data_IF_042575188583
#
_entry.id   IF_042575188583
#
_cell.length_a   1.000
_cell.length_b   1.000
_cell.length_c   1.000
_cell.angle_alpha   90.00
_cell.angle_beta   90.00
_cell.angle_gamma   90.00
#
_symmetry.space_group_name_H-M   'P 1'
#
loop_
_entity.id
_entity.type
_entity.pdbx_description
1 polymer ?
#
# COMPACT_ATOMS: atom_id res chain seq x y z
N UNK A 1 -2.60 -7.83 21.22
CA UNK A 1 -4.18 -7.20 21.08
C UNK A 1 -5.56 -7.66 21.62
N UNK A 2 -6.81 -6.68 22.41
CA UNK A 2 -7.63 -7.55 21.91
C UNK A 2 -8.58 -7.76 21.34
N UNK A 3 -9.20 -8.60 20.77
CA UNK A 3 -9.98 -9.19 20.33
C UNK A 3 -11.35 -7.48 19.28
N UNK A 4 -11.34 -6.74 20.56
CA UNK A 4 -11.83 -5.36 19.60
C UNK A 4 -10.88 -4.58 18.72
N UNK A 5 -9.66 -4.54 19.52
CA UNK A 5 -8.67 -3.84 18.60
C UNK A 5 -8.20 -4.60 17.11
N UNK A 6 -8.32 -5.63 16.92
CA UNK A 6 -7.51 -6.51 16.04
C UNK A 6 -9.08 -6.45 14.99
N UNK A 7 -10.33 -6.28 15.22
CA UNK A 7 -11.57 -6.20 14.35
C UNK A 7 -11.57 -4.64 14.07
N UNK A 8 -11.38 -3.62 14.98
CA UNK A 8 -11.24 -2.40 14.24
C UNK A 8 -10.72 -1.73 13.62
N UNK A 9 -9.04 -2.79 13.82
CA UNK A 9 -8.03 -2.58 12.80
C UNK A 9 -8.36 -2.49 11.34
N UNK A 10 -8.81 -3.88 11.35
CA UNK A 10 -9.01 -5.05 10.22
C UNK A 10 -10.29 -4.00 9.38
N UNK A 11 -11.27 -3.15 10.41
CA UNK A 11 -12.55 -2.17 9.78
C UNK A 11 -11.77 -1.14 9.08
N UNK A 12 -10.83 -0.49 9.83
CA UNK A 12 -10.62 0.52 9.53
C UNK A 12 -9.44 0.58 7.78
N UNK A 13 -8.73 -0.41 8.10
CA UNK A 13 -8.13 -0.58 7.19
C UNK A 13 -8.79 -0.73 5.73
N UNK A 14 -9.85 -1.73 5.60
CA UNK A 14 -11.08 -1.95 4.94
C UNK A 14 -11.55 -0.27 4.33
N UNK A 15 -12.32 0.03 5.33
CA UNK A 15 -12.83 1.70 5.10
C UNK A 15 -11.99 2.29 4.65
N UNK A 16 -10.47 2.39 4.51
CA UNK A 16 -9.66 3.47 4.40
C UNK A 16 -9.56 3.39 2.45
N UNK A 17 -9.29 1.46 2.66
CA UNK A 17 -9.29 1.03 1.15
C UNK A 17 -11.23 1.65 -0.08
N UNK A 18 -11.95 1.34 0.54
CA UNK A 18 -13.76 1.67 0.43
C UNK A 18 -13.48 3.78 0.18
N UNK A 19 -13.45 4.59 0.97
CA UNK A 19 -13.33 5.89 0.83
C UNK A 19 -12.03 5.93 -0.25
N UNK A 20 -10.89 5.40 -0.52
CA UNK A 20 -9.88 6.01 -1.35
C UNK A 20 -10.49 5.64 -2.57
N UNK A 21 -11.70 4.48 -3.03
CA UNK A 21 -11.78 4.36 -4.34
C UNK A 21 -13.38 4.95 -4.26
N UNK A 22 -14.00 5.45 -3.40
CA UNK A 22 -15.19 6.37 -3.79
C UNK A 22 -14.25 7.42 -3.81
N UNK A 23 -13.30 8.45 -3.57
CA UNK A 23 -12.97 9.53 -3.82
C UNK A 23 -11.56 9.54 -5.20
N UNK A 24 -11.39 8.39 -5.84
CA UNK A 24 -10.97 7.92 -7.20
C UNK A 24 -11.67 7.77 -7.69
N UNK A 25 -12.85 7.75 -8.05
CA UNK A 25 -13.84 7.34 -8.82
C UNK A 25 -15.08 8.79 -9.19
N UNK A 26 -14.87 10.19 -7.91
CA UNK A 26 -16.04 10.85 -8.34
C UNK A 26 -15.10 11.98 -8.72
N UNK A 27 -15.89 12.83 -10.35
CA UNK A 27 -15.95 12.98 -11.40
C UNK A 27 -15.50 14.88 -11.03
N UNK A 28 -15.94 15.53 -9.93
CA UNK A 28 -16.00 16.48 -9.69
C UNK A 28 -14.59 17.25 -8.75
N UNK A 29 -13.31 16.78 -8.52
CA UNK A 29 -12.48 17.50 -7.65
C UNK A 29 -11.18 16.22 -8.36
N UNK A 30 -10.46 16.57 -8.88
CA UNK A 30 -8.75 16.59 -9.00
C UNK A 30 -7.95 16.48 -8.26
N UNK A 31 -8.31 17.34 -6.78
CA UNK A 31 -7.97 17.45 -5.23
C UNK A 31 -7.91 15.71 -4.82
N UNK A 32 -9.36 15.38 -4.61
CA UNK A 32 -9.94 13.87 -4.20
C UNK A 32 -9.68 13.45 -4.64
N UNK A 33 -9.15 13.40 -6.24
CA UNK A 33 -8.86 12.04 -7.23
C UNK A 33 -7.27 11.55 -6.25
N UNK A 34 -6.72 12.73 -6.40
CA UNK A 34 -4.83 13.00 -6.35
C UNK A 34 -4.86 12.51 -4.42
N UNK A 35 -5.97 12.72 -3.56
CA UNK A 35 -5.59 12.27 -2.22
C UNK A 35 -5.93 10.77 -2.49
N UNK A 36 -7.14 10.64 -3.08
CA UNK A 36 -7.60 9.26 -3.33
C UNK A 36 -6.45 7.93 -3.87
N UNK A 37 -5.72 8.40 -5.23
CA UNK A 37 -4.76 7.75 -5.61
C UNK A 37 -3.38 7.48 -4.56
N UNK A 38 -2.83 8.47 -3.49
CA UNK A 38 -1.99 7.85 -2.95
C UNK A 38 -2.65 7.68 -1.51
N UNK A 39 -3.90 7.67 -1.44
CA UNK A 39 -4.33 6.77 -0.27
C UNK A 39 -4.84 5.59 -0.47
N UNK A 40 -5.18 5.44 -1.83
CA UNK A 40 -5.01 3.72 -2.28
C UNK A 40 -4.23 3.14 -2.30
N UNK A 41 -3.04 3.74 -2.32
CA UNK A 41 -1.60 2.73 -2.29
C UNK A 41 -1.18 2.61 -0.83
N UNK A 42 -1.19 3.53 -0.08
CA UNK A 42 -0.89 2.84 1.60
C UNK A 42 -2.50 2.08 2.20
N UNK A 43 -3.67 2.29 1.07
CA UNK A 43 -4.62 1.66 2.31
C UNK A 43 -4.03 -0.19 1.17
N UNK A 44 -3.76 -0.11 0.17
CA UNK A 44 -3.64 -1.43 -0.08
C UNK A 44 -2.25 -1.87 0.57
N UNK A 45 -1.44 -1.61 0.66
CA UNK A 45 -0.18 -1.83 1.35
C UNK A 45 -0.29 -2.03 2.86
N UNK A 46 -1.36 -1.27 3.41
CA UNK A 46 -2.32 -1.45 4.90
C UNK A 46 -2.79 -3.29 5.02
N UNK A 47 -4.21 -3.52 3.58
CA UNK A 47 -4.61 -4.52 3.49
C UNK A 47 -3.52 -5.64 3.94
N UNK A 48 -2.42 -5.59 3.20
CA UNK A 48 -1.87 -7.09 3.24
C UNK A 48 -1.38 -7.49 4.96
N UNK A 49 -1.88 -6.26 6.04
CA UNK A 49 -1.56 -6.40 7.56
C UNK A 49 -3.33 -6.82 7.75
N UNK A 50 -4.08 -7.46 7.14
CA UNK A 50 -5.70 -7.74 7.49
C UNK A 50 -5.86 -8.90 7.89
N UNK A 51 -4.58 -10.35 7.28
CA UNK A 51 -4.76 -11.59 7.78
C UNK A 51 -3.91 -11.15 9.09
N UNK A 52 -3.13 -10.61 9.44
CA UNK A 52 -2.27 -10.40 11.17
C UNK A 52 -3.16 -10.03 11.93
N UNK A 53 -4.20 -9.43 11.79
CA UNK A 53 -5.25 -8.59 12.81
C UNK A 53 -5.90 -9.90 13.74
N UNK A 54 -5.49 -10.45 13.87
CA UNK A 54 -6.09 -11.61 14.63
C UNK A 54 -5.95 -11.61 16.57
N UNK A 55 -6.82 -12.00 17.22
CA UNK A 55 -6.77 -12.07 18.47
C UNK A 55 -5.85 -12.91 19.12
N UNK A 56 -4.99 -12.47 19.98
CA UNK A 56 -3.77 -12.81 20.70
C UNK A 56 -2.53 -12.37 19.80
N UNK A 57 -2.38 -11.65 19.04
CA UNK A 57 -1.56 -11.21 17.57
C UNK A 57 -0.60 -10.41 18.78
N UNK A 58 1.08 -10.69 18.55
CA UNK A 58 1.99 -9.37 19.16
C UNK A 58 1.56 -8.69 18.61
N UNK A 59 2.09 -7.06 19.07
CA UNK A 59 2.01 -5.77 18.45
C UNK A 59 3.05 -5.98 17.44
N UNK A 60 4.18 -6.48 18.07
CA UNK A 60 5.97 -6.76 17.78
C UNK A 60 5.85 -7.77 16.37
N UNK A 61 4.77 -8.71 15.83
CA UNK A 61 4.44 -9.21 14.98
C UNK A 61 3.62 -8.25 13.83
N UNK A 62 2.89 -7.59 13.93
CA UNK A 62 2.15 -6.50 13.08
C UNK A 62 3.60 -5.77 12.88
N UNK A 63 4.07 -4.90 13.23
CA UNK A 63 5.66 -4.24 13.21
C UNK A 63 6.49 -5.10 12.10
N UNK A 64 6.81 -6.01 12.63
CA UNK A 64 7.68 -7.09 11.83
C UNK A 64 7.30 -7.20 9.84
N UNK A 65 5.58 -7.45 10.44
CA UNK A 65 4.56 -7.72 8.64
C UNK A 65 4.87 -6.30 8.20
N UNK A 66 4.51 -5.17 8.15
CA UNK A 66 4.88 -3.77 7.39
C UNK A 66 6.05 -3.57 7.36
N UNK A 67 7.27 -4.39 8.32
CA UNK A 67 8.43 -3.77 7.88
C UNK A 67 8.89 -5.05 6.60
N UNK A 68 8.38 -5.70 6.46
CA UNK A 68 8.65 -6.74 5.74
C UNK A 68 8.18 -6.50 4.44
N UNK A 69 6.37 -5.40 4.40
CA UNK A 69 5.66 -5.20 3.05
C UNK A 69 6.49 -3.92 2.48
N UNK A 70 7.44 -3.35 3.41
CA UNK A 70 8.01 -2.15 2.76
C UNK A 70 9.02 -2.43 2.52
N UNK A 71 10.03 -3.68 2.65
CA UNK A 71 11.36 -4.02 1.78
C UNK A 71 10.72 -4.71 0.78
N UNK A 72 9.40 -5.45 0.56
CA UNK A 72 9.22 -5.88 -0.44
C UNK A 72 8.56 -4.89 -1.66
N UNK A 73 8.24 -3.30 -0.87
CA UNK A 73 7.74 -2.46 -1.96
C UNK A 73 9.09 -2.02 -2.75
N UNK A 74 9.96 -1.73 -1.46
CA UNK A 74 11.58 -0.93 -1.74
C UNK A 74 12.34 -1.87 -3.30
N UNK A 75 12.09 -3.10 -3.23
CA UNK A 75 12.73 -4.28 -3.75
C UNK A 75 11.70 -3.80 -5.34
N UNK A 76 10.51 -3.96 -5.42
CA UNK A 76 9.91 -3.81 -6.15
C UNK A 76 10.17 -2.42 -6.95
N UNK A 77 10.42 -1.60 -6.09
CA UNK A 77 10.57 -0.36 -6.48
C UNK A 77 11.90 0.03 -7.64
N UNK A 78 12.88 -0.33 -6.68
CA UNK A 78 14.16 -0.63 -7.15
C UNK A 78 14.54 -1.44 -8.48
N UNK A 79 13.70 -2.45 -8.62
CA UNK A 79 13.67 -3.05 -9.84
C UNK A 79 12.95 -2.82 -10.66
N UNK A 80 11.56 -1.73 -10.83
CA UNK A 80 11.22 -1.20 -11.58
C UNK A 80 12.11 0.12 -12.65
N UNK A 81 12.34 1.01 -11.03
CA UNK A 81 13.00 2.25 -11.88
C UNK A 81 14.27 1.68 -12.40
N UNK A 82 14.97 0.45 -11.84
CA UNK A 82 16.28 0.85 -12.55
C UNK A 82 15.80 -0.20 -14.03
N UNK A 83 15.45 -1.24 -14.11
CA UNK A 83 14.57 -1.32 -15.26
C UNK A 83 14.59 -0.60 -16.49
N UNK A 84 13.58 0.62 -15.89
CA UNK A 84 13.36 1.94 -16.37
C UNK A 84 14.95 2.84 -17.38
N UNK A 85 16.09 2.93 -16.50
CA UNK A 85 17.31 3.54 -16.87
C UNK A 85 17.75 2.68 -18.03
N UNK A 86 18.22 1.12 -16.96
CA UNK A 86 18.01 0.11 -18.62
C UNK A 86 17.91 -0.11 -19.90
N UNK A 87 16.55 0.70 -19.56
CA UNK A 87 15.78 0.64 -20.74
C UNK A 87 16.52 1.27 -22.20
N UNK A 88 16.43 2.91 -21.14
CA UNK A 88 16.94 4.09 -21.87
C UNK A 88 18.49 4.15 -22.31
N UNK A 89 18.80 3.44 -21.72
CA UNK A 89 20.44 2.90 -22.07
C UNK A 89 20.66 2.28 -23.45
N UNK A 90 19.91 1.09 -23.13
CA UNK A 90 19.70 0.72 -24.47
C UNK A 90 19.13 0.85 -25.46
N UNK A 91 18.48 2.00 -25.49
CA UNK A 91 17.48 2.41 -26.63
C UNK A 91 19.30 3.60 -27.08
N UNK A 92 19.36 4.56 -26.61
CA UNK A 92 20.67 4.96 -26.70
C UNK A 92 21.84 4.67 -27.35
N UNK A 93 22.21 3.51 -27.10
CA UNK A 93 23.20 2.21 -27.87
C UNK A 93 22.59 2.19 -29.18
N UNK A 94 21.30 1.73 -29.66
CA UNK A 94 20.67 1.69 -30.82
C UNK A 94 20.83 2.86 -31.76
N UNK A 95 20.70 4.27 -31.31
CA UNK A 95 20.88 5.51 -32.04
C UNK A 95 22.11 5.90 -32.48
#
# INVERSE_FOLDING_TARGET
MTAAQAKLLERSIIGLCILSIIFIFQPFSITLFSIGSVTVVVGALAFNLVPFCREGTEWRSIVKVTVIILIILAVAAALGVGTAFLYVDYLETLR
#
